data_IF_995152670553
#
_entry.id   IF_995152670553
#
_cell.length_a   1.000
_cell.length_b   1.000
_cell.length_c   1.000
_cell.angle_alpha   90.00
_cell.angle_beta   90.00
_cell.angle_gamma   90.00
#
_symmetry.space_group_name_H-M   'P 1'
#
loop_
_entity.id
_entity.type
_entity.pdbx_description
1 polymer ?
#
# COMPACT_ATOMS: atom_id res chain seq x y z
N UNK A 1 4.61 -21.75 1.59
CA UNK A 1 4.71 -20.84 2.21
C UNK A 1 4.89 -19.45 1.06
N UNK A 2 4.81 -17.72 2.03
CA UNK A 2 5.04 -17.12 0.71
C UNK A 2 5.92 -16.23 1.70
N UNK A 3 7.07 -15.45 1.34
CA UNK A 3 8.23 -15.01 1.97
C UNK A 3 8.26 -13.19 1.29
N UNK A 4 8.01 -12.11 2.23
CA UNK A 4 8.43 -11.17 1.33
C UNK A 4 9.52 -10.60 1.37
N UNK A 5 9.87 -10.54 0.16
CA UNK A 5 11.61 -10.04 0.02
C UNK A 5 11.94 -8.67 0.89
N UNK A 6 10.74 -8.19 1.04
CA UNK A 6 11.71 -6.30 1.91
C UNK A 6 11.97 -7.42 3.37
N UNK A 7 10.97 -7.75 4.23
CA UNK A 7 11.32 -8.25 5.67
C UNK A 7 11.65 -9.44 6.46
N UNK A 8 11.47 -10.42 4.83
CA UNK A 8 10.94 -11.61 5.88
C UNK A 8 10.45 -12.57 6.30
N UNK A 9 9.21 -11.71 6.61
CA UNK A 9 7.60 -12.10 6.96
C UNK A 9 7.18 -13.49 5.74
N UNK A 10 6.71 -14.48 6.65
CA UNK A 10 6.37 -15.57 5.98
C UNK A 10 5.05 -15.59 6.17
N UNK A 11 4.44 -16.12 5.47
CA UNK A 11 2.34 -16.27 5.53
C UNK A 11 2.00 -17.63 4.69
N UNK A 12 0.86 -17.89 5.04
CA UNK A 12 0.33 -18.70 4.05
C UNK A 12 -0.79 -18.35 3.20
N UNK A 13 -0.65 -18.52 1.67
CA UNK A 13 -1.67 -18.17 0.84
C UNK A 13 -3.01 -17.61 1.53
N UNK A 14 -3.51 -19.02 2.27
CA UNK A 14 -4.46 -19.54 2.37
C UNK A 14 -4.71 -18.65 3.57
N UNK A 15 -4.28 -18.32 4.84
CA UNK A 15 -4.40 -17.30 5.33
C UNK A 15 -4.33 -15.75 4.92
N UNK A 16 -3.55 -15.39 3.64
CA UNK A 16 -3.57 -13.88 3.25
C UNK A 16 -4.76 -14.06 2.48
N UNK A 17 -5.41 -14.57 2.02
CA UNK A 17 -6.50 -15.14 0.87
C UNK A 17 -6.15 -14.49 -0.58
N UNK A 18 -5.34 -15.27 -0.88
CA UNK A 18 -4.20 -14.79 -2.41
C UNK A 18 -4.08 -16.05 -2.75
N UNK A 19 -4.50 -17.02 -2.67
CA UNK A 19 -4.65 -18.28 -3.17
C UNK A 19 -4.84 -18.28 -4.93
N UNK A 20 -5.83 -17.73 -4.89
CA UNK A 20 -5.88 -17.68 -6.55
C UNK A 20 -4.99 -17.27 -7.45
N UNK A 21 -3.94 -16.43 -6.85
CA UNK A 21 -2.67 -16.05 -7.00
C UNK A 21 -1.28 -16.18 -7.13
N UNK A 22 -1.59 -17.55 -6.16
CA UNK A 22 -0.28 -18.06 -5.89
C UNK A 22 0.62 -18.66 -6.71
N UNK A 23 0.57 -18.75 -7.79
CA UNK A 23 1.47 -18.69 -8.77
C UNK A 23 2.08 -17.60 -9.57
N UNK A 24 1.31 -16.32 -9.31
CA UNK A 24 1.70 -15.44 -10.24
C UNK A 24 2.36 -14.61 -9.16
N UNK A 25 2.31 -14.97 -7.75
CA UNK A 25 2.72 -14.84 -6.90
C UNK A 25 4.40 -15.42 -6.56
N UNK A 26 4.48 -16.67 -7.02
CA UNK A 26 6.12 -17.20 -6.90
C UNK A 26 7.15 -16.67 -8.50
N UNK A 27 6.41 -16.04 -9.28
CA UNK A 27 6.58 -15.54 -10.40
C UNK A 27 7.44 -14.53 -10.45
N UNK A 28 7.09 -13.35 -8.96
CA UNK A 28 7.63 -12.20 -8.92
C UNK A 28 8.00 -12.25 -7.58
N UNK A 29 9.07 -11.16 -7.38
CA UNK A 29 9.39 -10.76 -5.82
C UNK A 29 8.09 -10.35 -4.95
N UNK A 30 7.51 -11.34 -4.08
CA UNK A 30 6.21 -10.58 -3.78
C UNK A 30 6.63 -10.38 -2.67
N UNK A 31 6.04 -8.71 -2.18
CA UNK A 31 5.76 -7.60 -1.36
C UNK A 31 4.55 -8.11 -0.41
N UNK A 32 5.32 -8.34 0.84
CA UNK A 32 4.10 -7.85 1.77
C UNK A 32 2.76 -6.84 1.42
N UNK A 33 1.81 -6.71 1.98
CA UNK A 33 1.00 -5.38 2.08
C UNK A 33 1.37 -4.43 2.85
N UNK A 34 2.68 -4.65 4.19
CA UNK A 34 3.22 -3.65 4.82
C UNK A 34 4.09 -3.07 3.95
N UNK A 35 5.01 -3.75 3.08
CA UNK A 35 6.25 -3.45 2.36
C UNK A 35 6.15 -2.85 0.61
N UNK A 36 4.61 -3.56 0.46
CA UNK A 36 4.57 -3.45 -0.86
C UNK A 36 4.36 -1.64 -0.96
N UNK A 37 5.26 -0.98 -2.36
CA UNK A 37 5.19 0.24 -2.59
C UNK A 37 4.16 0.75 -4.03
N UNK A 38 3.88 1.56 -4.25
CA UNK A 38 3.25 1.74 -5.21
C UNK A 38 4.31 2.04 -6.60
N UNK A 39 4.21 1.37 -7.91
CA UNK A 39 5.62 1.11 -8.64
C UNK A 39 5.63 1.91 -9.53
N UNK A 40 4.34 3.16 -9.54
CA UNK A 40 4.41 4.45 -10.40
C UNK A 40 5.00 5.73 -9.71
N UNK A 41 5.10 5.67 -8.57
CA UNK A 41 5.71 6.57 -7.57
C UNK A 41 6.51 6.22 -6.47
N UNK A 42 7.20 5.36 -6.53
CA UNK A 42 7.42 3.97 -5.25
C UNK A 42 8.01 4.69 -3.82
N UNK A 43 6.56 4.93 -3.44
CA UNK A 43 5.61 5.55 -1.79
C UNK A 43 5.09 4.55 -1.52
N UNK A 44 5.36 4.64 0.14
CA UNK A 44 4.68 3.66 0.27
C UNK A 44 3.17 4.01 1.32
N UNK A 45 2.16 3.49 0.70
CA UNK A 45 0.82 4.12 0.92
C UNK A 45 0.56 4.50 2.48
N UNK A 46 1.59 4.95 3.38
CA UNK A 46 1.70 5.42 4.61
C UNK A 46 2.16 6.68 5.03
N UNK A 47 1.23 7.48 4.19
CA UNK A 47 2.11 9.01 4.83
C UNK A 47 0.73 9.66 4.86
N UNK A 48 -0.83 8.54 6.12
CA UNK A 48 -1.58 9.17 6.93
C UNK A 48 -0.74 9.74 8.22
N UNK A 49 0.18 10.78 7.84
CA UNK A 49 0.60 11.78 8.69
C UNK A 49 1.31 13.56 8.48
N UNK A 50 0.96 13.64 7.23
CA UNK A 50 1.28 14.86 6.16
C UNK A 50 0.21 15.31 5.28
N UNK A 51 -1.00 14.88 5.59
CA UNK A 51 -2.04 16.16 4.68
C UNK A 51 -2.68 16.74 5.80
N UNK A 52 -2.03 18.14 6.28
CA UNK A 52 -2.69 19.41 6.03
C UNK A 52 -4.11 19.55 6.26
N UNK A 53 -3.94 19.72 8.01
CA UNK A 53 -4.64 21.20 7.82
C UNK A 53 -4.14 22.49 7.32
N UNK A 54 -4.54 22.50 6.40
CA UNK A 54 -4.50 23.37 5.14
C UNK A 54 -6.02 23.86 5.48
N UNK A 55 -6.40 25.16 6.09
CA UNK A 55 -7.36 25.66 6.28
C UNK A 55 -8.58 25.91 4.68
N UNK A 56 -9.10 24.86 3.93
CA UNK A 56 -10.16 25.04 3.29
C UNK A 56 -11.04 25.73 3.57
N UNK A 57 -10.72 27.21 3.86
CA UNK A 57 -11.60 28.10 4.09
C UNK A 57 -11.79 29.13 2.77
N UNK A 58 -11.48 28.63 1.65
CA UNK A 58 -11.41 29.26 0.28
C UNK A 58 -13.35 29.12 -0.53
N UNK A 59 -14.07 28.97 0.80
CA UNK A 59 -15.38 28.59 0.04
C UNK A 59 -16.02 29.86 0.78
N UNK A 60 -16.00 30.93 1.37
CA UNK A 60 -17.17 31.54 2.11
C UNK A 60 -16.11 33.14 1.42
N UNK A 61 -15.48 33.47 0.62
CA UNK A 61 -16.16 35.08 -0.10
C UNK A 61 -16.25 34.74 -1.45
N UNK A 62 -17.98 34.82 -1.33
CA UNK A 62 -18.64 34.71 -2.12
C UNK A 62 -19.53 36.31 -2.13
N UNK A 63 -18.99 37.77 -2.34
CA UNK A 63 -19.76 38.83 -2.07
C UNK A 63 -20.68 39.03 -3.28
N UNK A 64 -21.66 40.21 -3.00
CA UNK A 64 -23.07 40.18 -2.33
C UNK A 64 -24.20 38.88 -3.27
#
# INVERSE_FOLDING_TARGET
>A
MVSCCKCGRSGHPSCLKIEQIGDVIRSYDWTCMECKTCEVCNKKGREVGRSLYYNDTSYSNRPP
#
